data_IF_160203540381
#
_entry.id   IF_160203540381
#
_cell.length_a   1.000
_cell.length_b   1.000
_cell.length_c   1.000
_cell.angle_alpha   90.00
_cell.angle_beta   90.00
_cell.angle_gamma   90.00
#
_symmetry.space_group_name_H-M   'P 1'
#
loop_
_entity.id
_entity.type
_entity.pdbx_description
1 polymer ?
#
# COMPACT_ATOMS: atom_id res chain seq x y z
N UNK A 1 2.31 42.12 -14.79
CA UNK A 1 2.96 40.86 -14.94
C UNK A 1 4.29 40.64 -14.26
N UNK A 2 3.78 40.00 -13.07
CA UNK A 2 4.94 39.48 -12.38
C UNK A 2 4.84 37.57 -12.46
N UNK A 3 5.86 37.28 -13.15
CA UNK A 3 6.44 36.14 -13.50
C UNK A 3 7.05 35.86 -12.28
N UNK A 4 6.98 34.94 -11.12
CA UNK A 4 7.07 33.88 -10.17
C UNK A 4 7.51 33.09 -10.75
N UNK A 5 9.22 32.82 -11.30
CA UNK A 5 9.41 31.55 -11.32
C UNK A 5 9.24 30.57 -10.21
N UNK A 6 8.42 29.62 -10.31
CA UNK A 6 8.70 28.51 -9.46
C UNK A 6 9.48 27.76 -9.61
N UNK A 7 10.74 27.70 -9.14
CA UNK A 7 12.32 26.91 -8.68
C UNK A 7 11.88 26.09 -7.89
N UNK A 8 10.69 25.05 -8.17
CA UNK A 8 10.34 23.83 -7.20
C UNK A 8 11.14 23.16 -7.66
N UNK A 9 12.32 22.94 -7.38
CA UNK A 9 13.35 21.72 -7.75
C UNK A 9 12.49 20.63 -6.97
N UNK A 10 12.71 19.78 -7.84
CA UNK A 10 11.92 18.47 -7.01
C UNK A 10 12.86 17.99 -5.86
N UNK A 11 12.16 16.95 -5.14
CA UNK A 11 12.93 16.67 -3.93
C UNK A 11 14.31 15.67 -4.37
N UNK A 12 14.90 15.29 -3.96
CA UNK A 12 16.18 14.42 -3.92
C UNK A 12 16.05 13.31 -4.62
N UNK A 13 16.70 12.64 -5.43
CA UNK A 13 16.81 10.62 -5.29
C UNK A 13 17.58 10.29 -4.47
N UNK A 14 17.19 9.09 -4.31
CA UNK A 14 18.31 8.43 -3.33
C UNK A 14 17.87 7.13 -3.86
N UNK A 15 19.06 6.62 -3.40
CA UNK A 15 19.57 5.06 -4.38
C UNK A 15 18.59 4.33 -3.64
N UNK A 16 17.95 2.94 -3.32
CA UNK A 16 17.42 2.37 -2.41
C UNK A 16 17.73 0.94 -2.67
N UNK A 17 18.50 0.03 -1.85
CA UNK A 17 18.25 -1.68 -2.16
C UNK A 17 17.46 -1.77 -0.79
N UNK A 18 16.20 -1.76 -0.55
CA UNK A 18 15.35 -1.83 0.86
C UNK A 18 14.76 -3.28 0.47
N UNK A 19 15.02 -4.25 0.80
CA UNK A 19 14.44 -5.48 1.00
C UNK A 19 13.56 -5.13 2.31
N UNK A 20 12.74 -6.17 2.24
CA UNK A 20 11.28 -7.29 3.43
C UNK A 20 10.59 -5.62 4.33
N UNK A 21 10.40 -4.18 2.98
CA UNK A 21 9.16 -3.39 3.10
C UNK A 21 8.22 -4.45 4.01
N UNK A 22 7.15 -3.57 4.80
CA UNK A 22 5.64 -4.09 4.92
C UNK A 22 4.79 -3.39 4.46
N UNK A 23 4.15 -4.18 4.11
CA UNK A 23 2.27 -4.06 3.57
C UNK A 23 1.14 -4.00 4.56
N UNK A 24 0.63 -4.21 5.47
CA UNK A 24 -0.59 -4.70 6.39
C UNK A 24 -2.29 -4.87 5.37
N UNK A 25 -2.11 -5.55 4.65
CA UNK A 25 -3.48 -6.35 3.88
C UNK A 25 -4.50 -7.39 5.20
N UNK A 26 -6.01 -6.36 5.06
CA UNK A 26 -6.91 -7.06 5.68
C UNK A 26 -7.01 -8.50 5.10
N UNK A 27 -6.74 -9.45 5.95
CA UNK A 27 -6.57 -11.09 6.32
C UNK A 27 -8.39 -11.43 5.01
N UNK A 28 -9.12 -10.75 4.74
CA UNK A 28 -9.93 -11.33 4.40
C UNK A 28 -9.93 -11.11 2.36
N UNK A 29 -8.91 -9.83 2.33
CA UNK A 29 -8.24 -9.94 0.60
C UNK A 29 -7.01 -10.69 0.46
N UNK A 30 -6.07 -11.31 1.53
CA UNK A 30 -4.79 -11.20 1.31
C UNK A 30 -5.19 -13.12 0.67
N UNK A 31 -6.09 -13.57 1.52
CA UNK A 31 -6.77 -14.82 1.39
C UNK A 31 -7.13 -15.31 -0.19
N UNK A 32 -7.36 -13.98 -1.05
CA UNK A 32 -7.83 -14.21 -2.44
C UNK A 32 -9.25 -15.14 -2.24
N UNK A 33 -9.85 -14.67 -1.30
CA UNK A 33 -11.54 -15.45 -0.67
C UNK A 33 -11.22 -16.76 0.11
N UNK A 34 -9.79 -17.55 0.44
CA UNK A 34 -9.07 -19.02 0.46
C UNK A 34 -9.58 -18.87 1.80
N UNK A 35 -10.80 -18.71 2.78
CA UNK A 35 -11.09 -19.24 3.72
C UNK A 35 -11.56 -20.84 3.46
N UNK A 36 -11.78 -21.25 1.95
CA UNK A 36 -13.04 -22.35 1.60
C UNK A 36 -12.08 -22.99 1.05
N UNK A 37 -10.72 -22.79 0.32
CA UNK A 37 -10.06 -23.94 -0.93
C UNK A 37 -9.09 -24.42 -0.07
N UNK A 38 -8.59 -23.70 0.89
CA UNK A 38 -7.33 -24.26 1.45
C UNK A 38 -7.93 -25.45 2.37
N UNK A 39 -8.69 -25.54 3.14
CA UNK A 39 -9.63 -26.35 3.62
C UNK A 39 -9.86 -28.20 3.07
N UNK A 40 -9.95 -27.96 1.62
CA UNK A 40 -9.85 -29.06 0.93
C UNK A 40 -9.17 -29.99 0.58
N UNK A 41 -7.70 -30.21 0.70
CA UNK A 41 -6.89 -30.66 0.74
C UNK A 41 -5.66 -30.08 1.07
N UNK A 42 -4.73 -31.53 1.85
CA UNK A 42 -3.23 -31.19 2.60
C UNK A 42 -2.46 -31.78 1.57
N UNK A 43 -2.65 -31.89 -0.02
CA UNK A 43 -1.83 -32.18 -0.80
C UNK A 43 -1.27 -31.06 -1.51
N UNK A 44 0.22 -30.87 -1.61
CA UNK A 44 0.91 -29.80 -2.31
C UNK A 44 0.79 -30.05 -3.72
N UNK A 45 0.48 -30.84 -4.51
CA UNK A 45 0.29 -31.29 -5.90
C UNK A 45 -0.96 -30.98 -6.26
N UNK A 46 -2.62 -31.08 -5.41
CA UNK A 46 -3.38 -31.00 -5.66
C UNK A 46 -3.54 -29.42 -5.27
N UNK A 47 -3.23 -28.91 -4.35
CA UNK A 47 -3.35 -27.49 -3.84
C UNK A 47 -2.92 -25.99 -5.33
N UNK A 48 -1.76 -26.77 -6.01
CA UNK A 48 -0.78 -26.32 -6.53
C UNK A 48 -2.28 -26.01 -8.05
N UNK A 49 -2.24 -27.10 -8.63
CA UNK A 49 -3.68 -27.36 -9.36
C UNK A 49 -4.70 -26.40 -9.48
N UNK A 50 -4.84 -26.43 -8.62
CA UNK A 50 -6.16 -25.55 -7.28
C UNK A 50 -6.09 -24.28 -7.23
N UNK A 51 -4.43 -23.91 -7.16
CA UNK A 51 -4.17 -22.59 -7.27
C UNK A 51 -3.84 -21.75 -9.02
N UNK A 52 -3.55 -23.01 -9.61
CA UNK A 52 -3.39 -22.62 -11.45
C UNK A 52 -4.85 -22.36 -11.31
N UNK A 53 -6.33 -22.96 -11.41
CA UNK A 53 -7.58 -23.05 -11.13
C UNK A 53 -7.89 -21.11 -11.07
N UNK A 54 -7.72 -21.13 -9.84
CA UNK A 54 -7.83 -19.89 -9.50
C UNK A 54 -7.25 -18.30 -9.89
N UNK A 55 -6.06 -18.60 -10.38
CA UNK A 55 -5.20 -17.88 -11.33
C UNK A 55 -5.94 -17.80 -12.18
N UNK A 56 -6.29 -18.41 -13.02
CA UNK A 56 -6.78 -18.73 -14.65
C UNK A 56 -8.60 -18.11 -14.42
N UNK A 57 -9.15 -18.25 -13.31
CA UNK A 57 -9.94 -16.85 -12.49
C UNK A 57 -9.91 -15.87 -12.31
N UNK A 58 -8.85 -15.68 -11.86
CA UNK A 58 -8.44 -13.95 -11.37
C UNK A 58 -8.06 -13.81 -13.01
N UNK A 59 -6.88 -13.97 -13.64
CA UNK A 59 -7.14 -13.85 -15.26
C UNK A 59 -8.56 -12.88 -15.29
N UNK A 60 -9.61 -13.83 -15.22
CA UNK A 60 -11.18 -12.84 -15.82
C UNK A 60 -11.50 -12.02 -14.88
N UNK A 61 -10.80 -11.93 -13.58
CA UNK A 61 -11.29 -10.78 -12.51
C UNK A 61 -10.13 -9.41 -12.85
N UNK A 62 -8.83 -9.99 -13.81
CA UNK A 62 -8.41 -9.05 -14.16
C UNK A 62 -8.44 -8.43 -15.63
N UNK A 63 -9.50 -9.27 -16.47
CA UNK A 63 -9.89 -8.65 -17.77
C UNK A 63 -11.14 -7.37 -16.67
N UNK A 64 -11.38 -7.24 -15.80
CA UNK A 64 -12.43 -6.04 -15.52
C UNK A 64 -10.89 -4.76 -14.50
N UNK A 65 -10.37 -5.51 -14.96
CA UNK A 65 -9.21 -4.47 -13.58
C UNK A 65 -8.64 -3.08 -14.84
N UNK A 66 -8.74 -4.03 -16.79
CA UNK A 66 -8.29 -3.22 -17.45
C UNK A 66 -8.66 -2.16 -17.69
N UNK A 67 -10.26 -1.49 -16.72
CA UNK A 67 -11.07 -0.68 -16.91
C UNK A 67 -11.04 0.76 -15.97
N UNK A 68 -9.68 0.30 -15.32
CA UNK A 68 -9.35 1.96 -14.28
C UNK A 68 -8.68 2.88 -15.22
N UNK A 69 -9.17 4.28 -15.28
CA UNK A 69 -8.17 5.17 -16.02
C UNK A 69 -7.07 5.74 -16.17
N UNK A 70 -6.83 5.24 -14.95
CA UNK A 70 -5.01 6.04 -14.47
C UNK A 70 -4.37 4.81 -14.60
N UNK A 71 -4.21 3.32 -15.20
CA UNK A 71 -3.37 2.47 -15.03
C UNK A 71 -3.55 1.57 -16.27
N UNK A 72 -2.48 1.62 -17.15
CA UNK A 72 -2.61 0.80 -18.20
C UNK A 72 -2.24 -0.60 -17.69
N UNK A 73 -2.75 -1.47 -18.71
CA UNK A 73 -2.58 -2.73 -18.58
C UNK A 73 -1.25 -3.60 -18.43
N UNK A 74 -0.75 -2.62 -19.89
CA UNK A 74 0.90 -3.15 -19.61
C UNK A 74 1.93 -2.67 -18.98
N UNK A 75 0.82 -2.32 -17.72
CA UNK A 75 1.84 -1.75 -16.58
C UNK A 75 1.66 -2.88 -15.10
N UNK A 76 0.70 -3.67 -15.17
CA UNK A 76 0.32 -4.93 -14.51
C UNK A 76 1.13 -5.41 -14.75
N UNK A 77 1.44 -6.83 -13.85
CA UNK A 77 2.42 -8.18 -13.88
C UNK A 77 1.28 -9.05 -13.59
N UNK A 78 1.79 -10.19 -14.11
CA UNK A 78 1.33 -11.74 -14.47
C UNK A 78 2.44 -12.44 -14.50
N UNK A 79 1.90 -13.76 -14.20
CA UNK A 79 2.62 -14.99 -13.89
C UNK A 79 3.50 -14.86 -12.81
N UNK A 80 3.42 -14.00 -11.81
CA UNK A 80 4.53 -14.15 -10.76
C UNK A 80 3.70 -14.12 -9.42
N UNK A 81 4.36 -14.91 -8.32
CA UNK A 81 3.51 -15.16 -6.97
C UNK A 81 2.77 -13.58 -6.57
N UNK A 82 2.09 -13.75 -6.04
CA UNK A 82 1.08 -12.40 -5.31
C UNK A 82 0.92 -11.03 -6.35
N UNK A 83 0.94 -11.58 -7.52
CA UNK A 83 0.54 -10.58 -8.96
C UNK A 83 -0.90 -10.06 -8.55
N UNK A 84 -1.64 -10.48 -8.43
CA UNK A 84 -3.06 -9.78 -7.94
C UNK A 84 -3.57 -9.09 -6.36
N UNK A 85 -2.20 -9.17 -5.50
CA UNK A 85 -1.83 -8.45 -4.21
C UNK A 85 -1.06 -6.99 -4.74
N UNK A 86 -0.25 -7.54 -5.58
CA UNK A 86 0.21 -6.15 -5.99
C UNK A 86 -0.55 -5.09 -7.60
N UNK A 87 -0.91 -5.80 -8.09
CA UNK A 87 -1.57 -5.11 -9.45
C UNK A 87 -3.25 -4.69 -8.37
N UNK A 88 -3.73 -5.28 -7.32
CA UNK A 88 -4.68 -4.58 -6.45
C UNK A 88 -4.51 -2.90 -5.66
N UNK A 89 -3.23 -3.00 -5.24
CA UNK A 89 -2.63 -2.10 -4.84
C UNK A 89 -2.84 -0.26 -5.60
N UNK A 90 -2.75 -0.47 -7.61
CA UNK A 90 -2.77 0.39 -8.12
C UNK A 90 -4.07 0.38 -8.91
N UNK A 91 -4.76 -0.50 -8.76
CA UNK A 91 -5.96 -0.90 -9.37
C UNK A 91 -7.77 -0.69 -8.64
N UNK A 92 -7.37 -0.01 -7.25
CA UNK A 92 -8.50 -0.22 -6.52
C UNK A 92 -7.68 1.21 -5.44
N UNK A 93 -7.62 2.41 -5.96
CA UNK A 93 -8.12 3.44 -5.48
C UNK A 93 -9.00 3.92 -4.50
N UNK A 94 -8.55 4.54 -3.57
CA UNK A 94 -9.46 5.20 -2.55
C UNK A 94 -10.67 6.28 -3.21
N UNK A 95 -12.28 6.50 -3.10
CA UNK A 95 -12.62 7.59 -3.73
C UNK A 95 -11.77 9.06 -3.63
N UNK A 96 -11.03 9.20 -2.63
CA UNK A 96 -10.56 10.59 -2.46
C UNK A 96 -8.89 10.18 -2.80
N UNK A 97 -8.51 9.35 -3.30
CA UNK A 97 -7.02 9.04 -3.25
C UNK A 97 -6.64 8.80 -1.73
N UNK A 98 -5.15 8.55 -2.13
CA UNK A 98 -4.40 8.67 -0.41
C UNK A 98 -3.32 9.88 -0.57
N UNK A 99 -2.49 9.68 0.15
CA UNK A 99 -1.55 10.94 0.48
C UNK A 99 -0.78 11.17 -0.74
N UNK A 100 0.03 9.96 -1.34
CA UNK A 100 1.31 10.28 -2.71
C UNK A 100 0.10 9.51 -4.32
N UNK A 101 -1.53 9.41 -4.16
CA UNK A 101 -2.13 9.36 -5.33
C UNK A 101 -3.28 9.85 -5.25
N UNK A 102 -3.84 10.22 -6.62
CA UNK A 102 -5.11 10.17 -6.72
C UNK A 102 -6.62 9.50 -6.52
N UNK A 103 -7.50 9.52 -7.17
CA UNK A 103 -8.59 8.80 -7.22
C UNK A 103 -8.52 7.91 -8.46
N UNK A 104 -7.57 8.50 -9.12
CA UNK A 104 -7.39 7.96 -10.86
C UNK A 104 -6.72 6.51 -10.66
N UNK A 105 -5.79 6.23 -9.62
CA UNK A 105 -4.60 5.13 -10.12
C UNK A 105 -4.19 5.35 -8.75
N UNK A 106 -4.00 3.83 -8.03
CA UNK A 106 -3.36 3.77 -6.64
C UNK A 106 -1.98 3.64 -6.37
N UNK A 107 -1.23 3.31 -5.73
CA UNK A 107 0.03 3.50 -5.13
C UNK A 107 -0.01 2.01 -4.20
N UNK A 108 1.31 1.10 -4.60
CA UNK A 108 2.19 0.25 -3.16
C UNK A 108 2.62 1.38 -2.31
N UNK A 109 2.00 1.54 -1.24
CA UNK A 109 2.62 1.94 0.14
C UNK A 109 2.73 0.72 1.32
N UNK A 110 4.14 1.03 1.72
CA UNK A 110 4.47 -0.10 2.68
C UNK A 110 5.78 0.81 3.83
N UNK A 111 5.26 0.46 4.80
CA UNK A 111 6.93 0.65 6.13
C UNK A 111 8.05 -0.14 5.78
N UNK A 112 8.89 0.65 6.60
CA UNK A 112 10.28 0.10 6.13
C UNK A 112 10.52 -0.86 7.62
N UNK A 113 9.82 -0.40 8.34
CA UNK A 113 9.31 -1.75 9.78
C UNK A 113 7.89 -1.66 10.00
N UNK A 114 7.81 -2.97 10.40
CA UNK A 114 6.19 -3.63 10.55
C UNK A 114 5.58 -2.84 11.71
N UNK A 115 5.93 -2.63 12.42
CA UNK A 115 4.96 -1.24 13.52
C UNK A 115 5.23 -0.10 12.54
N UNK A 116 5.70 0.72 11.97
CA UNK A 116 5.36 1.92 11.03
C UNK A 116 3.82 1.05 10.41
N UNK A 117 4.09 0.23 9.49
CA UNK A 117 2.72 0.02 8.70
C UNK A 117 1.56 -0.45 9.61
N UNK A 118 1.89 -1.19 11.01
CA UNK A 118 1.07 -1.29 12.26
C UNK A 118 0.07 0.42 12.57
N UNK A 119 1.12 1.03 12.51
CA UNK A 119 0.72 2.47 12.87
C UNK A 119 -0.39 3.34 12.16
N UNK A 120 -0.08 2.87 10.91
CA UNK A 120 -0.88 3.46 9.58
C UNK A 120 -2.05 3.08 9.37
N UNK A 121 -2.37 1.34 9.81
CA UNK A 121 -3.50 1.11 9.76
C UNK A 121 -4.16 1.03 11.04
N UNK A 122 -3.93 0.87 12.43
CA UNK A 122 -4.43 1.47 13.24
C UNK A 122 -4.77 2.93 13.57
N UNK A 123 -4.60 3.98 12.40
CA UNK A 123 -4.65 4.86 13.02
C UNK A 123 -5.88 5.69 11.34
N UNK A 124 -5.59 4.52 10.64
CA UNK A 124 -7.06 4.24 9.43
C UNK A 124 -8.52 3.54 10.13
N UNK A 125 -8.09 2.73 10.80
CA UNK A 125 -8.92 1.92 11.55
C UNK A 125 -10.08 2.96 12.76
N UNK A 126 -8.81 3.59 13.29
CA UNK A 126 -9.41 4.40 14.45
C UNK A 126 -10.30 5.65 13.28
N UNK A 127 -9.88 6.22 12.60
CA UNK A 127 -10.88 6.94 11.87
C UNK A 127 -12.29 6.23 11.37
N UNK A 128 -12.24 5.05 10.44
CA UNK A 128 -13.28 4.12 10.46
C UNK A 128 -14.37 3.99 11.79
N UNK A 129 -13.98 4.07 12.89
CA UNK A 129 -14.96 3.47 13.76
C UNK A 129 -15.52 4.90 14.66
N UNK A 130 -14.34 5.77 14.19
CA UNK A 130 -15.04 7.52 14.81
C UNK A 130 -16.02 7.58 13.88
N UNK A 131 -15.89 7.07 12.54
CA UNK A 131 -16.72 7.62 11.11
C UNK A 131 -18.33 6.63 11.81
N UNK A 132 -18.36 5.55 12.03
CA UNK A 132 -19.29 4.56 12.21
C UNK A 132 -19.86 4.88 13.50
N UNK A 133 -19.11 5.77 14.27
CA UNK A 133 -19.60 5.63 15.94
C UNK A 133 -19.53 4.41 16.57
N UNK A 134 -18.56 3.53 15.95
CA UNK A 134 -18.10 2.28 16.96
C UNK A 134 -17.69 2.58 18.55
N UNK A 135 -18.33 1.92 18.87
CA UNK A 135 -18.27 1.92 20.42
C UNK A 135 -17.91 0.73 20.92
N UNK A 136 -17.88 -0.76 20.36
CA UNK A 136 -17.35 -2.21 21.08
C UNK A 136 -16.15 -2.68 20.67
N UNK A 137 -15.55 -3.47 21.11
CA UNK A 137 -14.38 -4.01 20.90
C UNK A 137 -14.52 -4.51 19.18
N UNK A 138 -12.93 -4.00 18.59
CA UNK A 138 -13.04 -4.43 16.78
C UNK A 138 -12.06 -5.21 17.00
N UNK A 139 -12.20 -6.25 16.54
CA UNK A 139 -10.80 -7.07 15.70
C UNK A 139 -10.82 -7.19 14.44
N UNK A 140 -9.58 -6.52 13.99
CA UNK A 140 -9.60 -6.95 12.93
C UNK A 140 -7.84 -6.85 12.35
N UNK A 141 -8.28 -8.42 11.57
CA UNK A 141 -7.07 -9.28 11.31
C UNK A 141 -6.44 -8.05 10.02
N UNK A 142 -5.12 -8.64 10.02
CA UNK A 142 -4.33 -8.30 8.46
C UNK A 142 -2.77 -9.33 8.60
N UNK A 143 -2.74 -9.52 7.29
CA UNK A 143 -1.72 -9.81 6.87
C UNK A 143 -0.41 -9.52 6.47
N UNK A 144 0.65 -9.50 6.78
CA UNK A 144 1.87 -8.57 6.53
C UNK A 144 2.60 -9.28 5.17
N UNK A 145 2.26 -8.36 3.75
CA UNK A 145 3.19 -8.39 2.61
C UNK A 145 4.58 -8.14 2.82
N UNK A 146 6.04 -8.89 2.51
CA UNK A 146 7.19 -8.62 2.58
C UNK A 146 7.18 -8.04 0.95
N UNK A 147 7.49 -7.05 0.80
CA UNK A 147 8.35 -6.34 -0.62
C UNK A 147 9.70 -6.25 -0.39
N UNK A 148 10.30 -5.90 -1.80
CA UNK A 148 11.58 -5.31 -1.73
C UNK A 148 11.52 -4.20 -3.13
N UNK A 149 12.42 -3.27 -3.21
CA UNK A 149 12.66 -2.48 -3.64
C UNK A 149 13.80 -1.93 -3.96
N UNK A 150 14.30 -1.51 -5.54
CA UNK A 150 15.81 -1.72 -5.80
C UNK A 150 15.45 0.31 -6.66
N UNK A 151 16.15 1.00 -6.71
CA UNK A 151 16.46 2.06 -7.43
C UNK A 151 16.08 3.55 -6.63
N UNK A 152 16.13 4.40 -7.78
CA UNK A 152 15.91 5.68 -7.55
C UNK A 152 14.81 6.10 -6.67
N UNK A 153 14.19 6.51 -5.88
CA UNK A 153 13.11 7.42 -4.86
C UNK A 153 13.52 8.58 -4.26
N UNK A 154 12.44 9.38 -4.87
CA UNK A 154 12.22 11.03 -4.37
C UNK A 154 12.65 10.33 -2.73
N UNK A 155 12.97 11.44 -2.14
CA UNK A 155 13.12 11.43 -0.70
C UNK A 155 12.69 12.50 -0.08
N UNK A 156 11.66 12.83 0.79
CA UNK A 156 11.47 13.61 1.32
C UNK A 156 11.35 13.77 3.62
N UNK A 157 12.78 12.69 3.16
CA UNK A 157 13.20 12.76 4.76
C UNK A 157 14.49 13.53 5.17
N UNK A 158 14.74 14.67 6.32
CA UNK A 158 15.08 16.17 5.85
C UNK A 158 14.68 17.28 5.26
N UNK A 159 13.62 17.07 4.21
CA UNK A 159 13.29 18.36 3.29
C UNK A 159 12.17 18.80 3.94
N UNK A 160 12.27 20.34 4.56
CA UNK A 160 11.90 21.32 4.88
C UNK A 160 10.76 21.88 4.11
N UNK A 161 11.13 21.81 2.82
CA UNK A 161 10.80 22.60 1.51
C UNK A 161 9.46 21.87 1.20
N UNK A 162 9.56 20.65 1.52
CA UNK A 162 8.32 19.63 1.40
C UNK A 162 7.33 19.13 2.48
N UNK A 163 7.38 19.50 3.80
CA UNK A 163 6.87 19.62 5.00
C UNK A 163 5.23 19.78 4.47
N UNK A 164 4.27 20.72 3.49
CA UNK A 164 3.10 20.93 3.75
C UNK A 164 2.92 19.05 2.67
N UNK A 165 3.61 18.22 2.40
CA UNK A 165 3.44 16.81 1.73
C UNK A 165 3.09 16.19 2.92
N UNK A 166 3.26 16.19 4.36
CA UNK A 166 3.47 15.58 5.38
C UNK A 166 2.40 16.20 6.16
N UNK A 167 1.71 16.78 5.84
CA UNK A 167 0.42 17.38 6.18
C UNK A 167 -0.23 15.66 6.94
N UNK A 168 -0.55 15.76 8.46
CA UNK A 168 -1.42 14.70 8.78
C UNK A 168 -2.79 14.70 8.34
N UNK A 169 -3.11 15.81 8.11
CA UNK A 169 -5.18 15.93 7.58
C UNK A 169 -4.99 16.60 6.06
N UNK A 170 -4.21 16.89 5.66
CA UNK A 170 -4.58 16.96 3.78
C UNK A 170 -3.26 16.27 3.32
N UNK A 171 -3.59 15.53 2.28
CA UNK A 171 -3.15 15.14 0.89
C UNK A 171 -2.84 16.12 -0.36
N UNK A 172 -3.61 17.53 -0.27
CA UNK A 172 -3.30 18.11 -1.20
C UNK A 172 -2.28 18.40 -2.33
N UNK A 173 -1.34 18.74 -1.08
CA UNK A 173 0.03 18.82 -1.38
C UNK A 173 0.91 17.62 -2.07
N UNK A 174 0.54 16.12 -1.24
CA UNK A 174 1.37 15.30 -1.32
C UNK A 174 0.57 14.83 -2.81
N UNK A 175 -0.33 14.69 -3.06
CA UNK A 175 -1.31 14.06 -4.19
C UNK A 175 -0.74 15.37 -5.46
N UNK A 176 -0.51 16.30 -5.03
CA UNK A 176 0.07 16.97 -6.77
C UNK A 176 1.82 16.62 -6.78
N UNK A 177 2.24 16.48 -5.93
CA UNK A 177 3.93 16.53 -5.90
C UNK A 177 3.69 14.75 -6.43
N UNK A 178 2.87 13.71 -5.83
CA UNK A 178 2.66 12.70 -6.44
C UNK A 178 2.58 12.57 -8.38
N UNK A 179 1.32 13.37 -8.78
CA UNK A 179 0.88 13.45 -9.98
C UNK A 179 2.43 13.90 -10.66
N UNK A 180 2.71 15.04 -10.45
CA UNK A 180 4.20 15.77 -11.19
C UNK A 180 5.09 14.44 -11.26
N UNK A 181 5.28 13.82 -10.33
CA UNK A 181 7.00 12.64 -10.22
C UNK A 181 6.54 11.09 -11.16
N UNK A 182 5.17 11.27 -10.85
CA UNK A 182 4.57 10.19 -11.77
C UNK A 182 4.80 10.39 -13.26
N UNK A 183 4.24 11.70 -13.61
CA UNK A 183 4.89 11.90 -14.74
C UNK A 183 5.97 12.29 -15.37
N UNK A 184 6.98 12.63 -14.68
CA UNK A 184 8.42 12.56 -14.88
C UNK A 184 9.20 10.77 -14.65
N UNK A 185 8.13 10.41 -14.80
CA UNK A 185 8.64 8.47 -14.71
C UNK A 185 9.31 8.44 -13.80
N UNK A 186 8.77 8.86 -12.29
CA UNK A 186 9.49 8.53 -11.25
C UNK A 186 9.08 7.08 -10.57
N UNK A 187 9.89 7.01 -9.86
CA UNK A 187 9.79 5.22 -8.94
C UNK A 187 8.74 5.08 -8.11
N UNK A 188 8.65 6.18 -7.05
CA UNK A 188 8.10 6.23 -6.10
C UNK A 188 8.54 7.54 -5.25
N UNK A 189 8.01 7.56 -3.75
CA UNK A 189 8.61 8.77 -3.12
C UNK A 189 8.87 7.77 -1.36
N UNK A 190 10.15 8.15 -0.66
CA UNK A 190 10.36 7.86 0.28
C UNK A 190 10.21 8.93 1.40
N UNK A 191 9.13 8.63 2.54
CA UNK A 191 8.98 9.92 3.61
C UNK A 191 8.90 9.43 5.22
N UNK A 192 9.19 10.04 5.98
CA UNK A 192 8.79 9.83 7.38
C UNK A 192 7.62 9.67 7.52
N UNK A 193 7.57 8.47 8.16
CA UNK A 193 5.52 8.02 8.80
C UNK A 193 5.16 9.79 9.75
N UNK A 194 3.93 9.65 9.14
CA UNK A 194 2.95 10.65 10.42
C UNK A 194 2.54 10.18 11.75
N UNK A 195 2.36 8.79 11.52
CA UNK A 195 1.78 7.97 12.47
C UNK A 195 2.92 7.45 13.28
N UNK A 196 3.86 7.48 13.15
CA UNK A 196 5.01 6.70 14.08
C UNK A 196 6.44 7.77 13.89
N UNK A 197 6.81 8.71 14.77
CA UNK A 197 8.31 10.02 14.64
C UNK A 197 8.98 9.03 14.10
N UNK A 198 9.55 8.12 14.21
CA UNK A 198 10.87 7.00 14.27
C UNK A 198 10.20 5.78 12.72
N UNK A 199 9.18 6.25 12.31
CA UNK A 199 9.03 5.69 10.92
C UNK A 199 8.92 5.97 9.63
N UNK A 200 9.64 5.16 9.12
CA UNK A 200 9.76 5.42 7.55
C UNK A 200 8.98 4.84 6.33
N UNK A 201 7.96 5.46 5.68
CA UNK A 201 7.17 5.02 4.59
C UNK A 201 7.72 5.00 3.08
N UNK A 202 6.98 4.08 2.54
CA UNK A 202 7.25 4.17 0.92
C UNK A 202 5.79 4.07 0.40
N UNK A 203 6.27 4.68 -0.53
CA UNK A 203 5.19 4.64 -1.78
C UNK A 203 5.29 4.27 -3.47
N UNK A 204 5.33 3.41 -3.86
CA UNK A 204 5.47 3.20 -5.14
C UNK A 204 4.63 2.94 -5.80
N UNK A 205 5.00 3.59 -7.24
CA UNK A 205 3.91 4.53 -8.51
C UNK A 205 3.91 3.24 -9.49
N UNK A 206 5.01 2.21 -9.69
CA UNK A 206 4.94 1.37 -10.65
C UNK A 206 5.26 -0.23 -10.01
N UNK A 207 4.14 -0.82 -10.61
CA UNK A 207 3.76 -2.23 -10.16
C UNK A 207 5.03 -3.24 -10.47
N UNK A 208 6.11 -3.17 -11.79
CA UNK A 208 7.03 -3.84 -12.16
C UNK A 208 8.64 -3.75 -10.90
N UNK A 209 8.47 -3.23 -10.19
CA UNK A 209 9.25 -2.75 -9.09
C UNK A 209 8.72 -3.01 -7.99
N UNK A 210 7.62 -3.31 -7.44
CA UNK A 210 7.36 -4.63 -6.00
C UNK A 210 7.44 -5.67 -6.57
N UNK A 211 9.01 -6.40 -5.85
CA UNK A 211 9.57 -7.30 -6.52
C UNK A 211 9.39 -8.46 -4.73
N UNK A 212 9.91 -9.80 -5.15
CA UNK A 212 9.73 -10.39 -3.96
C UNK A 212 8.70 -10.46 -3.02
N UNK A 213 7.09 -9.99 -3.60
CA UNK A 213 6.27 -10.01 -2.85
C UNK A 213 5.72 -11.24 -2.52
N UNK A 214 5.32 -11.46 -0.67
CA UNK A 214 5.37 -12.81 -0.08
C UNK A 214 4.73 -12.47 1.50
N UNK A 215 4.04 -13.70 1.70
CA UNK A 215 3.47 -13.28 3.02
C UNK A 215 4.18 -13.39 4.24
N UNK A 216 4.38 -12.73 5.35
CA UNK A 216 4.92 -12.98 6.41
C UNK A 216 3.93 -13.22 7.74
N UNK A 217 3.85 -12.45 8.99
CA UNK A 217 3.24 -12.95 9.41
C UNK A 217 1.55 -12.19 10.13
N UNK A 218 0.43 -12.73 10.47
CA UNK A 218 -0.44 -12.22 10.37
C UNK A 218 -0.36 -11.52 12.39
N UNK A 219 -1.23 -10.81 11.83
CA UNK A 219 -1.87 -9.72 13.49
C UNK A 219 -3.12 -9.53 13.34
N UNK A 220 -3.17 -9.56 14.90
CA UNK A 220 -4.64 -8.96 15.21
C UNK A 220 -4.63 -7.50 15.78
N UNK A 221 -5.35 -7.15 15.47
CA UNK A 221 -5.49 -5.44 16.14
C UNK A 221 -7.11 -5.42 16.99
N UNK A 222 -6.34 -5.29 18.03
CA UNK A 222 -8.08 -4.82 18.91
C UNK A 222 -8.00 -3.76 19.31
N UNK A 223 -9.41 -3.12 19.31
CA UNK A 223 -9.46 -1.90 19.46
C UNK A 223 -10.60 -1.87 20.76
N UNK A 224 -10.90 -0.93 21.47
CA UNK A 224 -12.28 0.01 22.05
C UNK A 224 -12.48 0.60 21.57
N UNK A 225 -13.52 1.06 20.97
CA UNK A 225 -13.48 2.00 20.09
C UNK A 225 -12.55 2.92 20.17
N UNK A 226 -12.77 3.77 19.11
CA UNK A 226 -12.21 5.08 18.37
C UNK A 226 -10.68 5.92 19.40
N UNK A 227 -11.04 5.93 20.34
CA UNK A 227 -10.18 6.74 21.50
C UNK A 227 -9.18 5.76 22.69
N UNK A 228 -9.80 4.10 22.46
CA UNK A 228 -9.19 3.48 23.29
C UNK A 228 -8.01 3.05 22.74
N UNK A 229 -7.23 1.97 24.01
CA UNK A 229 -6.04 1.41 23.94
C UNK A 229 -6.00 0.46 22.32
N UNK A 230 -4.81 -0.07 21.79
CA UNK A 230 -4.98 -0.66 20.56
C UNK A 230 -3.99 -1.81 21.51
N UNK A 231 -4.34 -2.88 21.53
CA UNK A 231 -3.62 -4.53 21.59
C UNK A 231 -3.15 -4.58 20.03
N UNK A 232 -1.73 -5.19 19.68
CA UNK A 232 -1.66 -5.82 18.71
C UNK A 232 -0.83 -7.45 18.72
N UNK A 233 -1.39 -8.45 18.49
CA UNK A 233 -1.16 -9.81 18.70
C UNK A 233 -0.56 -10.39 17.68
N UNK A 234 0.60 -11.07 17.77
CA UNK A 234 1.00 -11.41 16.39
C UNK A 234 0.54 -13.22 16.33
N UNK A 235 -0.14 -13.37 15.35
CA UNK A 235 -0.77 -14.83 15.14
C UNK A 235 0.19 -15.92 14.63
#
# INVERSE_FOLDING_TARGET
MADVAADSSLPPLHSINRRRTHRLIPAKFANGGNSVLARLSSDPAMLNGIFELDNATNDRLLAELGKVPGIDRRELIFGVPSASIVNAAFCHPAPTGSRFNSSERGAWYAGYEVRTSQAEVIHHRRQWLRETNWTEEDLAEYVDYLADFHGEFYDLRGTAEFSACLDPDSYTASQALAASLLHASGLGIIYPSVRRAAGTCLACFRPAIVTHVRRDATYRLILRGWQGPVKVEKL
#
